data_IF_532055708880
#
_entry.id   IF_532055708880
#
_cell.length_a   1.000
_cell.length_b   1.000
_cell.length_c   1.000
_cell.angle_alpha   90.00
_cell.angle_beta   90.00
_cell.angle_gamma   90.00
#
_symmetry.space_group_name_H-M   'P 1'
#
loop_
_entity.id
_entity.type
_entity.pdbx_description
1 polymer ?
#
# COMPACT_ATOMS: atom_id res chain seq x y z
N UNK A 1 -2.97 -1.24 -18.31
CA UNK A 1 -3.44 -0.33 -16.96
C UNK A 1 -5.03 -0.91 -15.97
N UNK A 2 -4.74 -0.11 -15.06
CA UNK A 2 -6.41 -0.52 -14.30
C UNK A 2 -6.69 0.67 -13.85
N UNK A 3 -8.12 0.64 -14.11
CA UNK A 3 -8.72 1.79 -14.06
C UNK A 3 -9.52 1.92 -13.05
N UNK A 4 -9.60 3.10 -11.88
CA UNK A 4 -10.90 3.04 -10.79
C UNK A 4 -11.76 3.86 -10.94
N UNK A 5 -13.14 3.77 -11.11
CA UNK A 5 -14.35 4.52 -10.92
C UNK A 5 -14.88 4.68 -9.51
N UNK A 6 -14.55 5.74 -8.56
CA UNK A 6 -14.72 6.10 -7.48
C UNK A 6 -16.30 7.17 -7.41
N UNK A 7 -17.48 6.79 -6.70
CA UNK A 7 -18.23 7.72 -6.32
C UNK A 7 -18.24 8.57 -5.58
N UNK A 8 -18.60 9.80 -6.27
CA UNK A 8 -18.00 11.39 -5.02
C UNK A 8 -19.43 11.77 -4.96
N UNK A 9 -20.02 11.98 -4.03
CA UNK A 9 -21.35 12.86 -3.16
C UNK A 9 -20.64 14.22 -3.15
N UNK A 10 -21.35 15.27 -3.62
CA UNK A 10 -21.08 16.47 -3.28
C UNK A 10 -22.54 17.47 -3.64
N UNK A 11 -23.09 17.70 -2.40
CA UNK A 11 -24.11 17.89 -1.90
C UNK A 11 -25.23 16.98 -2.50
N UNK A 12 -26.37 17.80 -3.36
CA UNK A 12 -27.51 16.92 -4.39
C UNK A 12 -26.82 16.16 -5.50
N UNK A 13 -25.69 16.20 -6.21
CA UNK A 13 -24.83 15.91 -7.23
C UNK A 13 -23.93 14.56 -6.84
N UNK A 14 -23.97 14.20 -7.44
CA UNK A 14 -23.25 12.69 -7.55
C UNK A 14 -22.24 12.38 -8.85
N UNK A 15 -21.00 12.33 -9.03
CA UNK A 15 -20.05 12.42 -10.21
C UNK A 15 -19.33 11.33 -9.89
N UNK A 16 -18.74 10.51 -10.81
CA UNK A 16 -17.67 9.38 -10.99
C UNK A 16 -16.22 9.72 -10.93
N UNK A 17 -15.51 10.20 -9.75
CA UNK A 17 -13.92 10.08 -10.02
C UNK A 17 -13.29 9.25 -10.86
N UNK A 18 -12.13 8.97 -11.84
CA UNK A 18 -11.91 8.15 -12.03
C UNK A 18 -9.85 8.58 -12.38
N UNK A 19 -9.63 7.18 -12.22
CA UNK A 19 -8.23 7.82 -12.51
C UNK A 19 -7.56 6.27 -12.76
N UNK A 20 -5.99 6.06 -13.06
CA UNK A 20 -5.68 4.87 -13.74
C UNK A 20 -4.47 4.86 -12.86
N UNK A 21 -3.71 3.53 -12.67
CA UNK A 21 -2.67 3.15 -12.64
C UNK A 21 -1.71 2.24 -13.53
N UNK A 22 -1.07 2.09 -13.32
CA UNK A 22 -0.20 1.18 -14.15
C UNK A 22 -0.15 -0.80 -13.73
N UNK A 23 -0.21 -1.35 -14.32
CA UNK A 23 -0.37 -2.95 -13.72
C UNK A 23 0.98 -3.49 -13.48
N UNK A 24 1.55 -2.73 -12.12
CA UNK A 24 2.27 -2.94 -11.68
C UNK A 24 2.22 -3.46 -10.12
N UNK A 25 3.11 -3.67 -9.02
CA UNK A 25 3.07 -3.94 -7.77
C UNK A 25 2.09 -3.08 -7.07
N UNK A 26 1.43 -3.50 -6.16
CA UNK A 26 0.60 -2.77 -5.03
C UNK A 26 1.33 -3.57 -3.36
N UNK A 27 1.82 -2.00 -3.42
CA UNK A 27 1.99 -2.07 -1.67
C UNK A 27 1.35 -2.16 -0.54
N UNK A 28 1.85 -3.03 0.23
CA UNK A 28 0.74 -3.18 1.43
C UNK A 28 1.63 -2.73 2.47
N UNK A 29 1.42 -2.25 3.75
CA UNK A 29 2.06 -1.27 4.43
C UNK A 29 1.08 -0.82 5.50
N UNK A 30 1.72 -0.62 6.91
CA UNK A 30 0.81 -0.08 8.25
C UNK A 30 1.64 -0.47 9.01
N UNK A 31 0.76 -0.12 10.34
CA UNK A 31 1.35 -0.10 11.51
C UNK A 31 2.27 -1.87 12.20
N UNK A 32 3.30 -1.46 12.95
CA UNK A 32 3.34 -2.94 14.08
C UNK A 32 2.72 -3.32 14.39
N UNK A 33 1.42 -2.81 14.98
CA UNK A 33 0.87 -3.25 16.27
C UNK A 33 -0.42 -3.60 15.86
N UNK A 34 -0.73 -2.95 14.63
CA UNK A 34 -2.14 -3.69 13.97
C UNK A 34 -2.20 -5.10 13.36
N UNK A 35 -2.80 -5.85 13.83
CA UNK A 35 -3.18 -7.07 13.02
C UNK A 35 -4.35 -7.34 12.36
N UNK A 36 -4.03 -7.18 10.74
CA UNK A 36 -5.31 -6.61 9.64
C UNK A 36 -6.19 -8.56 9.87
N UNK A 37 -7.54 -8.77 10.10
CA UNK A 37 -8.65 -9.96 10.08
C UNK A 37 -7.78 -10.65 8.37
N UNK A 38 -7.81 -11.76 8.59
CA UNK A 38 -7.16 -12.65 6.69
C UNK A 38 -8.55 -12.67 6.13
N UNK A 39 -9.03 -12.70 6.53
CA UNK A 39 -10.47 -12.69 5.60
C UNK A 39 -10.79 -11.19 4.82
N UNK A 40 -10.23 -10.17 5.32
CA UNK A 40 -10.11 -8.86 4.69
C UNK A 40 -8.60 -8.62 4.22
N UNK A 41 -7.73 -9.30 4.08
CA UNK A 41 -5.92 -9.84 3.73
C UNK A 41 -6.56 -10.35 2.08
N UNK A 42 -7.07 -11.47 2.70
CA UNK A 42 -7.65 -12.30 1.13
C UNK A 42 -9.17 -11.67 -0.24
N UNK A 43 -9.53 -11.04 0.57
CA UNK A 43 -10.42 -10.22 0.18
C UNK A 43 -9.84 -9.10 -0.77
N UNK A 44 -8.95 -8.39 -0.63
CA UNK A 44 -8.28 -7.57 -1.19
C UNK A 44 -6.96 -7.88 -1.70
N UNK A 45 -6.39 -8.89 -1.51
CA UNK A 45 -5.47 -9.48 -2.49
C UNK A 45 -6.00 -10.57 -3.62
N UNK A 46 -6.68 -11.52 -3.40
CA UNK A 46 -8.14 -11.64 -4.81
C UNK A 46 -8.34 -10.80 -5.09
N UNK A 47 -9.04 -9.52 -5.28
CA UNK A 47 -9.67 -8.42 -5.38
C UNK A 47 -8.54 -7.84 -6.39
N UNK A 48 -7.31 -7.14 -6.11
CA UNK A 48 -6.09 -6.98 -6.95
C UNK A 48 -5.38 -7.78 -7.56
N UNK A 49 -5.63 -9.18 -7.25
CA UNK A 49 -5.01 -9.98 -8.40
C UNK A 49 -5.68 -10.23 -9.48
N UNK A 50 -6.91 -10.20 -9.20
CA UNK A 50 -7.67 -10.40 -10.27
C UNK A 50 -7.50 -9.08 -11.50
N UNK A 51 -7.78 -7.78 -10.98
CA UNK A 51 -7.34 -6.49 -11.58
C UNK A 51 -5.71 -6.99 -12.19
N UNK A 52 -5.16 -8.02 -11.12
CA UNK A 52 -3.51 -8.49 -12.32
C UNK A 52 -2.59 -7.92 -11.42
N UNK A 53 -2.60 -6.86 -10.56
CA UNK A 53 -1.57 -6.98 -9.81
C UNK A 53 -0.38 -7.23 -9.31
N UNK A 54 1.11 -7.29 -8.92
CA UNK A 54 1.85 -7.72 -8.18
C UNK A 54 1.94 -7.43 -6.92
N UNK A 55 2.60 -7.86 -5.79
CA UNK A 55 2.35 -7.66 -4.27
C UNK A 55 4.10 -7.55 -3.10
N UNK A 56 3.71 -6.14 -3.33
CA UNK A 56 4.67 -5.65 -2.81
C UNK A 56 4.48 -5.61 -1.04
N UNK A 57 5.44 -5.97 -0.24
CA UNK A 57 5.07 -6.22 1.32
C UNK A 57 6.64 -5.90 1.77
N UNK A 58 6.22 -5.59 3.15
CA UNK A 58 7.94 -5.11 4.31
C UNK A 58 7.67 -6.26 5.27
N UNK A 59 8.71 -6.41 5.63
CA UNK A 59 9.35 -7.66 6.47
C UNK A 59 9.08 -7.72 8.18
N UNK A 60 8.36 -6.34 8.67
CA UNK A 60 7.63 -6.23 10.08
C UNK A 60 6.75 -6.87 10.28
N UNK A 61 6.12 -6.59 11.62
CA UNK A 61 5.48 -7.35 12.56
C UNK A 61 3.51 -6.17 11.70
N UNK A 62 2.21 -7.25 12.75
CA UNK A 62 1.52 -5.96 12.53
C UNK A 62 0.74 -6.51 10.64
N UNK A 63 0.42 -5.63 10.02
CA UNK A 63 0.25 -5.34 9.19
C UNK A 63 0.97 -6.14 8.03
N UNK A 64 2.40 -5.52 7.90
CA UNK A 64 3.56 -6.62 7.02
C UNK A 64 2.98 -8.04 7.21
N UNK A 65 2.96 -8.19 8.23
CA UNK A 65 2.77 -9.92 8.64
C UNK A 65 1.55 -10.57 8.52
N UNK A 66 0.43 -9.58 8.53
CA UNK A 66 -0.95 -10.38 8.08
C UNK A 66 -1.09 -10.80 6.73
N UNK A 67 -0.13 -9.59 5.87
CA UNK A 67 -0.58 -9.56 4.44
C UNK A 67 0.25 -10.98 3.95
N UNK A 68 1.84 -11.01 4.48
CA UNK A 68 2.61 -12.06 4.21
C UNK A 68 2.12 -13.66 4.54
N UNK A 69 1.17 -14.04 5.52
CA UNK A 69 0.47 -14.79 6.00
C UNK A 69 -0.16 -15.13 4.95
N UNK A 70 -1.31 -13.90 4.44
CA UNK A 70 -2.16 -14.54 3.53
C UNK A 70 -1.48 -14.65 1.88
N UNK A 71 -0.70 -14.11 1.63
CA UNK A 71 0.11 -14.05 0.67
C UNK A 71 0.64 -15.57 0.29
N UNK A 72 1.76 -16.06 1.28
CA UNK A 72 2.34 -17.47 1.19
C UNK A 72 1.11 -18.90 1.35
N UNK A 73 -0.11 -18.54 1.70
CA UNK A 73 -1.24 -19.27 1.61
C UNK A 73 -2.32 -19.24 0.35
N UNK A 74 -1.86 -18.00 -0.49
CA UNK A 74 -3.10 -17.82 -1.93
C UNK A 74 -2.21 -18.74 -3.08
N UNK A 75 -2.80 -18.57 -4.30
CA UNK A 75 -1.86 -18.74 -5.44
C UNK A 75 -1.05 -17.86 -6.38
N UNK A 76 -0.85 -16.83 -5.58
CA UNK A 76 -0.26 -15.59 -5.96
C UNK A 76 1.15 -15.59 -5.77
N UNK A 77 1.74 -16.01 -5.22
CA UNK A 77 3.29 -16.68 -4.43
C UNK A 77 4.46 -16.30 -5.16
N UNK A 78 4.23 -16.12 -6.52
CA UNK A 78 5.19 -16.22 -7.63
C UNK A 78 5.23 -14.84 -8.39
N UNK A 79 3.74 -13.74 -7.81
CA UNK A 79 3.52 -12.30 -7.76
C UNK A 79 4.17 -11.52 -6.37
N UNK A 80 4.64 -12.29 -5.85
CA UNK A 80 5.02 -11.46 -4.53
C UNK A 80 6.20 -11.26 -4.16
N UNK A 81 6.57 -9.91 -3.82
CA UNK A 81 8.62 -9.52 -3.60
C UNK A 81 7.86 -9.13 -2.00
N UNK A 82 8.97 -9.56 -1.11
CA UNK A 82 9.25 -8.78 -0.24
C UNK A 82 10.54 -7.89 0.34
N UNK A 83 10.19 -7.16 0.80
CA UNK A 83 11.81 -6.00 0.87
C UNK A 83 12.02 -5.90 2.06
N UNK A 84 12.88 -6.93 2.77
CA UNK A 84 13.91 -6.61 4.18
C UNK A 84 14.45 -5.96 4.25
N UNK A 85 14.92 -4.98 5.07
CA UNK A 85 15.87 -3.95 5.93
C UNK A 85 16.89 -4.85 6.04
N UNK A 86 17.10 -5.92 6.52
CA UNK A 86 17.84 -6.84 7.66
C UNK A 86 18.00 -8.48 6.81
N UNK A 87 19.08 -8.96 6.76
CA UNK A 87 19.63 -10.14 6.01
C UNK A 87 18.95 -11.09 6.87
N UNK A 88 18.85 -11.10 8.26
CA UNK A 88 18.50 -12.35 9.38
C UNK A 88 16.96 -12.56 8.92
N UNK A 89 15.78 -11.66 8.50
CA UNK A 89 14.82 -11.52 8.09
C UNK A 89 13.99 -12.55 6.90
N UNK A 90 15.35 -12.38 5.99
CA UNK A 90 15.05 -13.33 4.77
C UNK A 90 15.11 -14.57 4.61
N UNK A 91 16.02 -14.46 5.22
CA UNK A 91 15.97 -16.48 5.47
C UNK A 91 14.74 -17.37 6.25
N UNK A 92 14.12 -16.19 7.36
CA UNK A 92 13.27 -17.03 7.54
C UNK A 92 11.44 -16.92 6.90
N UNK A 93 11.56 -15.61 5.80
CA UNK A 93 10.50 -15.72 4.97
C UNK A 93 10.36 -16.55 3.71
N UNK A 94 12.01 -16.84 3.58
CA UNK A 94 12.14 -17.91 2.46
C UNK A 94 11.96 -18.96 2.21
N UNK A 95 11.67 -19.30 3.80
CA UNK A 95 11.19 -20.52 4.34
C UNK A 95 9.18 -21.42 4.26
N UNK A 96 8.57 -19.58 4.00
CA UNK A 96 7.31 -19.89 3.83
C UNK A 96 7.07 -19.43 2.52
N UNK A 97 7.95 -20.18 1.46
CA UNK A 97 8.08 -19.89 0.09
C UNK A 97 7.44 -18.36 -0.43
N UNK A 98 7.92 -17.48 -0.17
CA UNK A 98 7.98 -16.18 -0.72
C UNK A 98 9.06 -15.28 -1.11
N UNK A 99 9.28 -15.15 -1.76
CA UNK A 99 10.51 -14.06 -2.62
C UNK A 99 10.78 -13.06 -1.88
N UNK A 100 12.28 -13.37 -1.22
CA UNK A 100 12.20 -12.10 0.35
C UNK A 100 14.14 -11.51 -0.58
N UNK A 101 13.98 -10.48 -0.27
CA UNK A 101 15.75 -10.19 -0.27
C UNK A 101 15.73 -8.99 0.28
N UNK A 102 17.13 -8.57 0.64
CA UNK A 102 17.81 -7.23 1.56
C UNK A 102 17.69 -6.30 0.09
N UNK A 103 16.98 -5.28 0.51
CA UNK A 103 17.00 -3.96 -0.09
C UNK A 103 17.54 -2.50 -0.06
N UNK A 104 18.70 -2.96 0.94
CA UNK A 104 18.85 -1.74 1.19
C UNK A 104 20.76 -2.51 1.44
N UNK A 105 22.15 -1.72 1.34
CA UNK A 105 23.33 -1.55 1.56
C UNK A 105 23.32 -1.99 3.03
N UNK A 106 24.58 -2.46 2.76
CA UNK A 106 25.06 -2.91 4.58
C UNK A 106 25.64 -1.73 4.97
N UNK A 107 26.02 -1.92 7.02
CA UNK A 107 26.83 -0.81 7.55
C UNK A 107 25.84 0.40 7.60
N UNK A 108 24.69 0.57 7.19
CA UNK A 108 23.42 1.76 7.46
C UNK A 108 23.38 1.41 9.19
N UNK A 109 22.41 2.36 9.72
CA UNK A 109 22.19 2.59 10.92
C UNK A 109 20.38 1.60 10.77
N UNK A 110 20.07 1.20 11.86
CA UNK A 110 18.91 0.12 11.69
C UNK A 110 17.27 1.35 11.80
N UNK A 111 17.90 2.61 12.06
CA UNK A 111 16.72 4.08 11.40
C UNK A 111 16.72 3.95 10.01
N UNK A 112 17.92 4.11 9.83
CA UNK A 112 18.35 4.29 7.86
C UNK A 112 17.72 3.45 6.96
N UNK A 113 18.56 1.75 7.40
CA UNK A 113 18.35 1.28 6.48
C UNK A 113 16.26 0.83 6.26
N UNK A 114 15.25 1.05 7.48
CA UNK A 114 14.22 0.97 7.56
C UNK A 114 13.61 1.87 6.98
N UNK A 115 14.03 3.15 6.76
CA UNK A 115 13.40 4.07 6.15
C UNK A 115 14.28 3.77 4.84
N UNK A 116 14.91 3.32 3.73
CA UNK A 116 15.42 3.12 2.64
C UNK A 116 15.01 2.33 2.39
N UNK A 117 14.53 1.02 2.61
CA UNK A 117 13.66 -0.11 2.71
C UNK A 117 12.13 0.38 2.47
N UNK A 118 11.66 1.28 3.47
CA UNK A 118 10.43 1.65 2.66
C UNK A 118 10.25 2.59 1.81
N UNK A 119 11.24 3.74 1.35
CA UNK A 119 11.43 4.47 -0.08
C UNK A 119 11.46 3.04 -1.03
N UNK A 120 12.58 2.25 -0.59
CA UNK A 120 12.33 1.55 -1.32
C UNK A 120 11.32 0.30 -2.51
N UNK A 121 10.37 0.14 -1.71
CA UNK A 121 9.17 -0.30 -1.64
C UNK A 121 8.10 0.54 -2.55
N UNK A 122 8.35 1.69 -1.95
CA UNK A 122 7.32 2.71 -2.56
C UNK A 122 7.56 2.72 -3.60
N UNK A 123 8.78 3.42 -4.18
CA UNK A 123 9.18 3.36 -5.71
C UNK A 123 9.20 2.17 -6.43
N UNK A 124 8.96 1.20 -6.09
CA UNK A 124 8.78 0.18 -6.85
C UNK A 124 6.86 0.01 -7.23
N UNK A 125 6.24 0.03 -6.50
CA UNK A 125 4.89 0.48 -6.15
C UNK A 125 3.94 1.05 -7.16
N UNK A 126 2.98 0.86 -7.98
CA UNK A 126 2.10 1.96 -8.40
C UNK A 126 1.23 2.19 -7.52
N UNK A 127 0.84 1.79 -6.59
CA UNK A 127 -0.21 2.45 -5.77
C UNK A 127 0.15 1.67 -4.29
N UNK A 128 -0.71 2.30 -3.13
CA UNK A 128 -0.51 1.64 -2.15
C UNK A 128 -1.91 1.32 -0.83
N UNK A 129 -2.04 0.58 0.00
CA UNK A 129 -3.23 0.17 0.55
C UNK A 129 -2.38 0.41 1.85
N UNK A 130 -2.63 1.27 2.70
CA UNK A 130 -2.32 1.65 3.66
C UNK A 130 -3.33 1.48 4.90
N UNK A 131 -2.64 0.95 6.46
CA UNK A 131 -3.04 0.80 7.16
C UNK A 131 -2.62 1.74 8.64
N UNK A 132 -2.65 2.33 8.62
CA UNK A 132 -1.80 3.42 9.12
C UNK A 132 -1.65 3.66 10.65
N UNK A 133 -3.17 3.46 11.20
CA UNK A 133 -3.34 3.42 12.45
C UNK A 133 -3.04 2.60 13.39
N UNK A 134 -2.04 2.90 14.58
CA UNK A 134 -1.87 1.94 16.09
C UNK A 134 -3.08 2.48 16.92
N UNK A 135 -3.76 0.58 16.71
CA UNK A 135 -4.48 0.41 17.35
C UNK A 135 -4.31 0.87 19.18
N UNK A 136 -3.64 0.96 19.57
CA UNK A 136 -3.67 1.30 20.87
C UNK A 136 -3.71 3.01 20.89
N UNK A 137 -3.48 4.14 19.79
CA UNK A 137 -3.58 5.14 19.90
C UNK A 137 -4.11 6.20 19.29
N UNK A 138 -4.70 5.16 18.14
CA UNK A 138 -5.41 5.94 17.09
C UNK A 138 -4.49 6.67 16.33
N UNK A 139 -2.91 7.02 16.61
CA UNK A 139 -2.60 7.82 15.24
C UNK A 139 -1.48 6.88 14.64
N UNK A 140 -1.51 7.73 13.79
CA UNK A 140 -0.11 7.19 12.70
C UNK A 140 1.46 6.87 12.96
N UNK A 141 1.75 5.94 13.26
CA UNK A 141 3.41 5.72 13.41
C UNK A 141 4.46 6.38 12.29
N UNK A 142 5.40 6.75 12.70
CA UNK A 142 6.58 7.29 11.88
C UNK A 142 6.54 6.46 10.54
N UNK A 143 6.45 5.04 10.48
CA UNK A 143 6.35 4.55 9.25
C UNK A 143 5.58 4.54 8.66
N UNK A 144 4.52 4.42 9.03
CA UNK A 144 2.83 4.67 7.82
C UNK A 144 2.74 6.00 7.47
N UNK A 145 3.13 6.99 8.56
CA UNK A 145 3.66 9.06 7.48
C UNK A 145 4.30 8.90 6.79
N UNK A 146 5.27 8.13 6.80
CA UNK A 146 6.71 8.11 5.56
C UNK A 146 6.02 7.41 4.45
N UNK A 147 5.68 6.24 4.69
CA UNK A 147 4.93 5.86 3.24
C UNK A 147 4.04 6.53 2.71
N UNK A 148 2.74 7.05 3.48
CA UNK A 148 1.97 7.90 3.16
C UNK A 148 2.46 9.05 2.24
N UNK A 149 3.71 10.18 2.85
CA UNK A 149 4.06 11.32 2.00
C UNK A 149 5.03 10.69 1.19
N UNK A 150 5.77 9.57 1.15
CA UNK A 150 6.41 9.33 -0.09
C UNK A 150 6.01 8.77 -1.17
N UNK A 151 4.65 8.00 -1.72
CA UNK A 151 3.93 7.94 -2.25
C UNK A 151 3.04 8.87 -2.90
N UNK A 152 2.61 10.22 -2.11
CA UNK A 152 2.21 11.33 -2.61
C UNK A 152 3.28 12.07 -3.55
N UNK A 153 4.29 12.65 -2.83
CA UNK A 153 5.70 12.50 -3.42
C UNK A 153 6.04 12.32 -4.78
N UNK A 154 5.58 11.18 -4.88
CA UNK A 154 5.97 10.44 -6.47
C UNK A 154 4.60 10.39 -6.94
N UNK A 155 3.04 10.75 -6.42
CA UNK A 155 2.16 10.39 -7.13
C UNK A 155 1.41 9.70 -7.57
N UNK A 156 1.65 8.66 -6.59
CA UNK A 156 1.08 7.63 -6.77
C UNK A 156 -0.14 7.48 -5.39
N UNK A 157 -1.41 7.19 -6.00
CA UNK A 157 -2.54 7.11 -5.22
C UNK A 157 -2.38 5.74 -4.11
N UNK A 158 -2.99 6.17 -3.01
CA UNK A 158 -3.02 5.53 -1.52
C UNK A 158 -4.77 5.58 -1.15
N UNK A 159 -4.97 4.18 -1.01
CA UNK A 159 -5.64 3.92 -0.45
C UNK A 159 -5.82 3.27 0.88
N UNK A 160 -6.37 4.77 1.60
CA UNK A 160 -6.07 4.47 3.22
C UNK A 160 -7.24 3.74 4.27
N UNK A 161 -6.72 2.87 4.78
CA UNK A 161 -8.04 2.49 5.85
C UNK A 161 -7.50 2.71 7.58
N UNK A 162 -8.49 3.75 7.62
CA UNK A 162 -8.67 4.48 9.08
C UNK A 162 -9.50 4.58 9.13
N UNK A 163 -9.94 5.26 10.56
CA UNK A 163 -11.24 5.05 11.79
C UNK A 163 -11.82 6.83 10.90
N UNK A 164 -10.25 7.71 10.38
CA UNK A 164 -10.65 9.28 10.45
C UNK A 164 -10.41 9.55 8.99
N UNK A 165 -10.83 10.61 8.35
CA UNK A 165 -10.64 11.01 7.00
C UNK A 165 -9.13 11.66 7.06
N UNK A 166 -8.47 11.25 6.55
CA UNK A 166 -7.72 11.95 5.99
C UNK A 166 -7.51 13.31 5.80
N UNK A 167 -6.49 14.38 6.28
CA UNK A 167 -6.59 15.78 6.08
C UNK A 167 -6.38 15.89 4.75
N UNK A 168 -7.57 16.73 4.31
CA UNK A 168 -7.00 17.40 2.59
C UNK A 168 -5.98 18.33 2.01
N UNK A 169 -5.71 18.53 0.79
CA UNK A 169 -4.51 18.95 0.80
C UNK A 169 -4.48 19.54 -0.95
N UNK A 170 -4.47 20.47 -1.34
CA UNK A 170 -4.24 21.43 -2.59
C UNK A 170 -3.69 20.41 -3.68
N UNK A 171 -3.15 19.53 -2.88
CA UNK A 171 -2.11 18.55 -3.71
C UNK A 171 -2.41 16.87 -4.25
N UNK A 172 -3.54 16.57 -3.25
CA UNK A 172 -4.37 15.46 -4.00
C UNK A 172 -6.24 15.72 -3.35
N UNK A 173 -6.49 14.68 -3.99
CA UNK A 173 -8.10 14.58 -3.55
C UNK A 173 -8.04 13.21 -2.41
N UNK A 174 -9.25 13.58 -1.17
CA UNK A 174 -9.38 12.68 -0.57
C UNK A 174 -10.90 12.09 -0.42
N UNK A 175 -11.00 11.20 -1.11
CA UNK A 175 -12.38 10.51 -1.41
C UNK A 175 -13.09 9.56 -0.92
N UNK A 176 -13.77 9.03 0.20
CA UNK A 176 -14.39 7.72 0.67
C UNK A 176 -14.97 6.92 -0.19
N UNK A 177 -14.49 5.57 -0.01
CA UNK A 177 -14.74 4.40 -0.63
C UNK A 177 -14.53 3.00 0.23
N UNK A 178 -15.58 2.27 -0.94
CA UNK A 178 -14.65 0.77 -0.54
C UNK A 178 -13.66 -0.25 -1.71
N UNK A 179 -12.55 -0.92 -1.27
CA UNK A 179 -11.75 -1.25 -1.87
C UNK A 179 -11.88 -3.02 -1.46
N UNK A 180 -12.11 -3.27 -2.79
CA UNK A 180 -12.89 -5.07 -2.53
C UNK A 180 -13.14 -5.26 -1.11
N UNK A 181 -14.29 -5.03 -0.15
CA UNK A 181 -15.06 -4.81 1.18
C UNK A 181 -14.33 -4.19 2.25
N UNK A 182 -13.12 -3.73 1.91
CA UNK A 182 -12.09 -2.22 3.03
C UNK A 182 -12.91 -0.85 3.22
N UNK A 183 -13.06 -0.78 3.80
CA UNK A 183 -14.00 0.73 3.73
C UNK A 183 -12.54 1.52 4.19
N UNK A 184 -12.70 2.77 3.26
CA UNK A 184 -11.55 3.95 3.87
C UNK A 184 -11.98 4.97 2.80
N UNK A 185 -10.23 5.45 2.60
CA UNK A 185 -10.50 6.57 1.64
C UNK A 185 -9.34 6.35 0.54
N UNK A 186 -9.34 6.39 -0.41
CA UNK A 186 -8.95 6.95 -1.84
C UNK A 186 -7.65 8.63 -1.38
N UNK A 187 -6.67 8.42 -1.73
CA UNK A 187 -6.22 9.70 -1.51
C UNK A 187 -5.04 9.60 -3.07
N UNK A 188 -5.92 10.56 -3.77
CA UNK A 188 -5.26 10.64 -5.06
C UNK A 188 -4.55 11.94 -5.75
N UNK A 189 -3.26 11.75 -6.07
CA UNK A 189 -2.67 13.15 -6.38
C UNK A 189 -3.56 13.50 -7.85
N UNK A 190 -3.17 14.96 -8.15
CA UNK A 190 -3.88 14.99 -9.72
C UNK A 190 -3.59 14.07 -10.70
N UNK A 191 -4.25 13.71 -11.42
CA UNK A 191 -4.17 13.11 -12.63
C UNK A 191 -4.08 14.04 -13.81
N UNK A 192 -3.29 13.31 -14.57
CA UNK A 192 -2.63 14.06 -15.96
C UNK A 192 -3.98 14.57 -16.76
N UNK A 193 -5.14 13.38 -16.88
CA UNK A 193 -6.45 13.64 -17.61
C UNK A 193 -7.35 12.91 -16.84
N UNK A 194 -8.37 12.95 -17.15
CA UNK A 194 -9.73 12.29 -16.69
C UNK A 194 -9.67 10.91 -16.82
N UNK A 195 -9.39 10.16 -15.58
CA UNK A 195 -9.27 8.74 -15.82
C UNK A 195 -8.13 8.11 -15.83
N UNK A 196 -7.17 9.43 -16.05
CA UNK A 196 -5.57 9.05 -16.29
C UNK A 196 -4.85 8.72 -15.05
N UNK A 197 -2.88 8.46 -15.52
CA UNK A 197 -2.15 8.46 -14.59
C UNK A 197 -1.94 9.54 -13.96
N UNK A 198 -1.81 9.54 -12.22
CA UNK A 198 -0.97 10.46 -11.62
C UNK A 198 0.41 11.09 -12.20
N UNK A 199 1.18 10.33 -13.08
CA UNK A 199 2.15 10.69 -13.19
C UNK A 199 2.65 10.09 -14.91
N UNK A 200 3.93 10.59 -15.62
CA UNK A 200 4.08 10.30 -17.04
C UNK A 200 4.95 9.58 -16.53
N UNK A 201 5.55 8.68 -15.74
CA UNK A 201 6.71 7.52 -15.32
C UNK A 201 6.38 6.16 -16.23
N UNK A 202 7.33 5.96 -16.87
CA UNK A 202 7.29 5.16 -18.27
C UNK A 202 8.69 4.17 -17.28
#
# INVERSE_FOLDING_TARGET
MVSFSVPVKHGCSSFQFRFAVQKLGVLFAGSRHQEVPQSMCKALIQGLAGDGFSFWVGCANGVDRSFRKSLSESAFTDRVFVGCAFKGRVKALSNYGLSASTVVPEGLSPKAALRRRTLYLVKRSCMVVLFPEDPYTGQWGRGSRLVFRAALNQLKPVFVICSSCPKGSDHYRVIGSCLYGAEGFWVVPHTISDGGLCDEEF
#
